data_IF_142023662984
#
_entry.id   IF_142023662984
#
_cell.length_a   1.000
_cell.length_b   1.000
_cell.length_c   1.000
_cell.angle_alpha   90.00
_cell.angle_beta   90.00
_cell.angle_gamma   90.00
#
_symmetry.space_group_name_H-M   'P 1'
#
loop_
_entity.id
_entity.type
_entity.pdbx_description
1 polymer ?
#
# COMPACT_ATOMS: atom_id res chain seq x y z
N UNK A 1 -1.43 0.04 -10.03
CA UNK A 1 0.05 -0.28 -9.44
C UNK A 1 1.07 0.63 -9.81
N UNK A 2 1.11 1.30 -10.98
CA UNK A 2 1.71 2.51 -11.33
C UNK A 2 1.78 3.56 -10.18
N UNK A 3 0.72 3.75 -9.54
CA UNK A 3 0.08 4.91 -8.88
C UNK A 3 0.63 4.88 -7.08
N UNK A 4 0.67 3.95 -6.56
CA UNK A 4 0.95 3.77 -5.41
C UNK A 4 2.27 3.88 -5.09
N UNK A 5 2.82 3.10 -6.17
CA UNK A 5 4.50 3.22 -6.33
C UNK A 5 4.93 4.73 -6.54
N UNK A 6 4.52 5.43 -7.27
CA UNK A 6 4.75 6.82 -7.78
C UNK A 6 3.94 7.96 -6.22
N UNK A 7 3.33 7.56 -5.72
CA UNK A 7 2.69 8.02 -4.15
C UNK A 7 4.14 8.23 -3.27
N UNK A 8 4.95 6.62 -3.06
CA UNK A 8 6.51 6.88 -2.73
C UNK A 8 7.73 6.85 -3.30
N UNK A 9 7.34 7.64 -4.75
CA UNK A 9 8.74 8.23 -4.92
C UNK A 9 9.36 6.98 -5.21
N UNK A 10 9.08 5.91 -5.52
CA UNK A 10 9.95 4.38 -5.65
C UNK A 10 9.69 4.15 -7.19
N UNK A 11 10.21 4.45 -8.03
CA UNK A 11 10.30 3.45 -9.19
C UNK A 11 11.05 2.26 -9.16
N UNK A 12 9.66 1.08 -9.55
CA UNK A 12 10.70 -0.32 -8.67
C UNK A 12 9.89 -0.54 -10.63
N UNK A 13 11.68 -0.53 -11.51
CA UNK A 13 11.08 -1.21 -12.72
C UNK A 13 10.28 -2.75 -12.49
N UNK A 14 9.47 -3.00 -13.56
CA UNK A 14 8.66 -4.17 -13.79
C UNK A 14 9.43 -5.13 -13.50
N UNK A 15 11.05 -5.47 -14.28
CA UNK A 15 12.25 -5.78 -13.96
C UNK A 15 13.08 -6.34 -12.70
N UNK A 16 12.81 -5.80 -11.70
CA UNK A 16 12.59 -6.11 -10.09
C UNK A 16 12.42 -6.84 -9.46
N UNK A 17 10.66 -6.68 -9.99
CA UNK A 17 10.00 -7.90 -9.46
C UNK A 17 10.48 -9.30 -9.91
N UNK A 18 11.53 -10.26 -9.21
CA UNK A 18 11.85 -11.28 -9.75
C UNK A 18 11.28 -12.63 -9.39
N UNK A 19 9.80 -12.05 -9.19
CA UNK A 19 8.71 -12.81 -8.48
C UNK A 19 7.83 -13.05 -9.45
N UNK A 20 7.46 -14.09 -10.45
CA UNK A 20 5.95 -14.12 -11.26
C UNK A 20 4.66 -13.59 -10.59
N UNK A 21 4.41 -13.63 -9.25
CA UNK A 21 3.56 -13.38 -8.46
C UNK A 21 3.76 -11.89 -7.90
N UNK A 22 2.44 -11.10 -7.61
CA UNK A 22 2.82 -10.34 -6.68
C UNK A 22 1.59 -10.38 -5.35
N UNK A 23 1.89 -10.41 -4.31
CA UNK A 23 0.76 -10.84 -3.41
C UNK A 23 0.27 -9.44 -2.83
N UNK A 24 -0.99 -9.08 -3.06
CA UNK A 24 -1.46 -7.78 -2.76
C UNK A 24 -2.65 -8.21 -1.58
N UNK A 25 -3.21 -7.08 -0.77
CA UNK A 25 -3.62 -7.39 0.43
C UNK A 25 -4.80 -5.41 0.61
N UNK A 26 -6.10 -5.74 0.91
CA UNK A 26 -6.80 -4.16 1.02
C UNK A 26 -7.45 -4.90 2.31
N UNK A 27 -6.74 -4.31 3.57
CA UNK A 27 -7.11 -4.19 4.82
C UNK A 27 -7.53 -2.63 5.76
N UNK A 28 -8.43 -3.09 6.20
CA UNK A 28 -9.97 -2.26 7.10
C UNK A 28 -8.96 -1.96 7.98
N UNK A 29 -8.05 -1.15 8.75
CA UNK A 29 -8.15 -0.39 9.83
C UNK A 29 -8.93 0.71 10.82
N UNK A 30 -8.82 0.62 12.22
CA UNK A 30 -9.03 1.49 12.94
C UNK A 30 -8.13 2.54 13.39
N UNK A 31 -7.70 3.82 13.37
CA UNK A 31 -6.88 4.28 14.23
C UNK A 31 -7.32 5.11 15.42
N UNK A 32 -6.80 4.57 16.25
CA UNK A 32 -7.51 5.06 17.62
C UNK A 32 -7.34 6.76 17.90
N UNK A 33 -6.07 7.27 17.22
CA UNK A 33 -5.42 8.57 17.33
C UNK A 33 -5.05 9.04 16.24
N UNK A 34 -6.50 9.02 15.61
CA UNK A 34 -6.23 9.79 13.96
C UNK A 34 -6.25 11.34 14.09
N UNK A 35 -5.50 11.91 14.05
CA UNK A 35 -5.99 13.56 13.87
C UNK A 35 -6.86 13.82 12.96
N UNK A 36 -7.82 14.35 13.96
CA UNK A 36 -9.44 14.70 12.78
C UNK A 36 -10.25 14.04 12.58
N UNK A 37 -10.12 12.66 12.86
CA UNK A 37 -11.26 11.65 13.38
C UNK A 37 -11.83 11.13 14.01
N UNK A 38 -12.71 10.15 13.99
CA UNK A 38 -13.18 9.43 15.16
C UNK A 38 -12.44 8.57 15.21
N UNK A 39 -12.29 7.57 16.57
CA UNK A 39 -11.96 6.51 16.66
C UNK A 39 -12.18 5.15 16.24
N UNK A 40 -13.52 5.33 15.80
CA UNK A 40 -14.06 4.19 15.41
C UNK A 40 -14.51 4.58 13.73
N UNK A 41 -13.90 5.50 13.27
CA UNK A 41 -13.53 5.77 11.60
C UNK A 41 -13.02 5.04 10.73
N UNK A 42 -13.22 4.39 10.06
CA UNK A 42 -12.43 3.22 8.90
C UNK A 42 -11.72 4.19 8.25
N UNK A 43 -10.07 3.32 8.15
CA UNK A 43 -9.10 3.62 7.26
C UNK A 43 -9.36 2.46 6.33
N UNK A 44 -8.00 2.72 5.26
CA UNK A 44 -7.73 1.61 4.27
C UNK A 44 -6.06 1.48 4.58
N UNK A 45 -5.54 0.00 4.82
CA UNK A 45 -3.82 -0.25 4.40
C UNK A 45 -4.06 -1.31 3.58
N UNK A 46 -3.34 -0.91 2.18
CA UNK A 46 -2.85 -1.77 1.05
C UNK A 46 -1.92 -1.78 1.56
N UNK A 47 -1.37 -3.77 1.35
CA UNK A 47 0.02 -4.12 1.40
C UNK A 47 0.53 -4.91 0.03
N UNK A 48 1.45 -4.46 -0.31
CA UNK A 48 2.27 -5.27 -1.16
C UNK A 48 3.18 -6.09 -0.91
N UNK A 49 3.58 -7.32 -1.51
CA UNK A 49 4.70 -7.79 -1.57
C UNK A 49 5.10 -8.46 -2.61
N UNK A 50 6.67 -7.81 -3.25
CA UNK A 50 7.28 -8.30 -4.03
C UNK A 50 8.99 -8.29 -4.15
N UNK A 51 9.58 -7.84 -4.74
CA UNK A 51 11.06 -8.60 -4.82
C UNK A 51 11.81 -10.00 -4.75
N UNK A 52 12.86 -10.00 -4.33
CA UNK A 52 13.65 -11.12 -4.43
C UNK A 52 12.92 -12.47 -3.66
N UNK A 53 13.22 -13.96 -3.84
CA UNK A 53 12.80 -14.59 -3.11
C UNK A 53 13.48 -14.48 -1.37
N UNK A 54 14.77 -14.05 -1.51
CA UNK A 54 15.63 -14.16 -0.09
C UNK A 54 15.83 -12.55 0.36
N UNK A 55 14.96 -11.67 -0.50
CA UNK A 55 15.12 -10.13 -0.09
C UNK A 55 13.58 -9.85 -0.58
N UNK A 56 12.39 -9.45 -0.21
CA UNK A 56 11.01 -9.40 -0.23
C UNK A 56 11.07 -7.95 -0.09
N UNK A 57 10.25 -7.14 -0.53
CA UNK A 57 10.42 -5.59 -0.51
C UNK A 57 8.47 -5.82 0.01
N UNK A 58 7.94 -5.21 1.05
CA UNK A 58 6.74 -4.51 1.71
C UNK A 58 6.53 -3.39 1.47
N UNK A 59 6.11 -2.98 0.45
CA UNK A 59 4.87 -1.87 0.61
C UNK A 59 3.73 -1.68 1.43
N UNK A 60 3.58 -0.49 2.14
CA UNK A 60 1.82 -0.50 2.78
C UNK A 60 2.01 1.05 2.35
N UNK A 61 0.68 1.47 1.94
CA UNK A 61 0.20 2.31 1.92
C UNK A 61 -1.11 2.79 2.69
N UNK A 62 -1.23 4.00 2.75
CA UNK A 62 -2.32 4.32 3.89
C UNK A 62 -3.09 4.97 3.47
N UNK A 63 -4.60 4.81 3.47
CA UNK A 63 -5.40 6.30 3.42
C UNK A 63 -7.19 6.26 4.37
N UNK A 64 -6.94 7.73 4.32
CA UNK A 64 -8.19 7.59 5.28
C UNK A 64 -9.98 7.41 4.30
N UNK A 65 -9.64 6.98 3.32
CA UNK A 65 -10.32 6.65 2.32
C UNK A 65 -10.33 5.61 1.68
N UNK A 66 -11.54 5.09 1.10
CA UNK A 66 -11.50 3.91 0.01
C UNK A 66 -11.36 4.47 -0.87
N UNK A 67 -11.53 5.78 -1.30
CA UNK A 67 -11.84 6.31 -2.81
C UNK A 67 -10.19 5.94 -3.47
N UNK A 68 -10.46 5.63 -4.87
CA UNK A 68 -9.23 5.32 -5.59
C UNK A 68 -9.13 7.15 -6.37
N UNK A 69 -9.39 7.99 -5.53
CA UNK A 69 -8.99 9.09 -6.36
C UNK A 69 -7.49 9.70 -5.69
N UNK A 70 -7.08 9.46 -7.09
CA UNK A 70 -5.54 10.02 -7.26
C UNK A 70 -5.96 11.26 -8.52
N UNK A 71 -5.60 12.55 -7.33
CA UNK A 71 -5.20 13.65 -8.42
C UNK A 71 -4.31 13.63 -9.76
#
# INVERSE_FOLDING_TARGET
MNEVLCRHGVDIPRQTSARWVIHCDETRVQVMIELGREPTSQSWMWMQANGQPNQPVIMFDYSTNRAHEVP
#
